data_IF_371203190172
#
_entry.id   IF_371203190172
#
_cell.length_a   1.000
_cell.length_b   1.000
_cell.length_c   1.000
_cell.angle_alpha   90.00
_cell.angle_beta   90.00
_cell.angle_gamma   90.00
#
_symmetry.space_group_name_H-M   'P 1'
#
loop_
_entity.id
_entity.type
_entity.pdbx_description
1 polymer ?
#
# COMPACT_ATOMS: atom_id res chain seq x y z
N UNK A 1 18.31 -28.67 -32.02
CA UNK A 1 18.90 -27.56 -31.04
C UNK A 1 18.48 -25.94 -30.78
N UNK A 2 17.85 -25.39 -32.16
CA UNK A 2 17.41 -23.89 -31.87
C UNK A 2 16.16 -23.81 -31.34
N UNK A 3 15.01 -25.19 -31.45
CA UNK A 3 14.06 -25.12 -30.48
C UNK A 3 14.08 -25.29 -29.20
N UNK A 4 15.68 -26.56 -28.91
CA UNK A 4 15.45 -26.46 -27.07
C UNK A 4 15.85 -25.29 -26.31
N UNK A 5 16.44 -24.79 -27.50
CA UNK A 5 17.39 -23.48 -26.72
C UNK A 5 16.23 -22.79 -26.45
N UNK A 6 15.21 -22.40 -27.21
CA UNK A 6 14.19 -21.82 -26.99
C UNK A 6 13.01 -21.71 -26.12
N UNK A 7 12.79 -22.85 -25.63
CA UNK A 7 12.07 -23.67 -24.37
C UNK A 7 12.44 -23.02 -23.41
N UNK A 8 13.86 -23.46 -23.31
CA UNK A 8 14.84 -23.36 -21.78
C UNK A 8 14.83 -21.71 -21.69
N UNK A 9 14.86 -20.76 -22.09
CA UNK A 9 15.27 -19.10 -22.39
C UNK A 9 13.95 -19.07 -22.19
N UNK A 10 12.46 -19.27 -22.34
CA UNK A 10 11.41 -19.21 -22.18
C UNK A 10 11.05 -19.61 -20.41
N UNK A 11 11.61 -20.71 -20.32
CA UNK A 11 11.45 -21.11 -18.72
C UNK A 11 12.07 -19.84 -17.98
N UNK A 12 13.14 -19.64 -18.21
CA UNK A 12 14.14 -18.89 -17.17
C UNK A 12 13.00 -17.32 -16.84
N UNK A 13 12.32 -17.10 -18.22
CA UNK A 13 11.57 -15.66 -17.48
C UNK A 13 10.43 -15.84 -16.47
N UNK A 14 10.06 -17.68 -16.30
CA UNK A 14 8.79 -17.48 -15.50
C UNK A 14 9.09 -17.73 -14.31
N UNK A 15 10.40 -17.65 -13.43
CA UNK A 15 11.38 -18.30 -12.34
C UNK A 15 10.96 -16.79 -11.13
N UNK A 16 11.37 -15.90 -12.01
CA UNK A 16 11.46 -14.65 -11.08
C UNK A 16 10.73 -13.23 -10.79
N UNK A 17 9.34 -13.56 -9.70
CA UNK A 17 8.79 -12.80 -9.64
C UNK A 17 9.04 -12.45 -8.23
N UNK A 18 9.68 -11.24 -7.68
CA UNK A 18 9.46 -10.81 -6.22
C UNK A 18 8.42 -10.71 -5.55
N UNK A 19 7.91 -11.40 -4.62
CA UNK A 19 6.86 -10.52 -4.07
C UNK A 19 7.14 -9.74 -3.36
N UNK A 20 6.12 -8.93 -3.03
CA UNK A 20 6.21 -7.54 -2.42
C UNK A 20 4.49 -7.63 -1.51
N UNK A 21 4.79 -6.84 -0.74
CA UNK A 21 3.62 -6.38 0.23
C UNK A 21 4.16 -4.76 1.08
N UNK A 22 2.99 -4.14 0.56
CA UNK A 22 3.47 -2.59 1.47
C UNK A 22 2.54 -2.75 2.27
N UNK A 23 2.95 -2.30 3.30
CA UNK A 23 2.38 -1.84 4.66
C UNK A 23 2.16 -0.03 4.42
N UNK A 24 0.88 0.60 4.58
CA UNK A 24 0.73 1.82 4.40
C UNK A 24 0.18 2.49 5.81
N UNK A 25 0.74 3.12 6.66
CA UNK A 25 0.26 3.52 7.80
C UNK A 25 -0.53 4.81 7.81
N UNK A 26 -1.80 4.51 8.09
CA UNK A 26 -2.50 5.68 7.80
C UNK A 26 -2.53 6.63 8.83
N UNK A 27 -2.60 6.00 10.29
CA UNK A 27 -2.85 6.88 11.08
C UNK A 27 -2.01 5.81 12.53
N UNK A 28 -1.39 7.02 13.70
CA UNK A 28 -0.83 6.10 14.58
C UNK A 28 -1.02 7.55 15.64
N UNK A 29 -1.69 6.79 16.41
CA UNK A 29 -1.91 7.45 17.96
C UNK A 29 -1.14 6.70 19.13
N UNK A 30 -1.15 7.20 20.42
CA UNK A 30 -0.95 6.57 21.63
C UNK A 30 -1.52 5.35 21.71
N UNK A 31 -2.74 5.42 21.42
CA UNK A 31 -3.42 4.06 21.58
C UNK A 31 -3.85 3.15 20.33
N UNK A 32 -3.79 3.88 19.32
CA UNK A 32 -4.15 2.98 18.02
C UNK A 32 -3.33 2.99 16.97
N UNK A 33 -2.86 2.04 15.95
CA UNK A 33 -2.10 2.14 14.60
C UNK A 33 -3.26 1.73 13.78
N UNK A 34 -3.83 2.92 12.76
CA UNK A 34 -4.79 1.90 11.71
C UNK A 34 -3.78 2.13 10.31
N UNK A 35 -3.41 0.80 9.66
CA UNK A 35 -2.73 0.57 8.72
C UNK A 35 -3.18 0.30 7.09
N UNK A 36 -2.99 -0.09 5.94
CA UNK A 36 -3.63 -0.41 5.19
C UNK A 36 -2.38 -2.04 4.46
N UNK A 37 -2.40 -2.96 4.45
CA UNK A 37 -1.96 -3.69 4.01
C UNK A 37 -2.24 -4.20 2.43
N UNK A 38 -1.25 -4.07 1.13
CA UNK A 38 -1.27 -4.30 0.00
C UNK A 38 -0.63 -5.32 -0.19
N UNK A 39 -1.13 -6.36 -0.69
CA UNK A 39 -0.05 -7.62 -1.39
C UNK A 39 -0.03 -7.65 -3.18
N UNK A 40 -0.55 -6.87 -3.81
CA UNK A 40 -0.58 -6.73 -4.96
C UNK A 40 -2.29 -7.51 -5.43
N UNK A 41 -2.55 -8.41 -4.39
CA UNK A 41 -4.51 -8.93 -5.02
C UNK A 41 -5.34 -8.26 -4.34
N UNK A 42 -5.41 -7.65 -3.10
CA UNK A 42 -5.76 -7.27 -2.05
C UNK A 42 -5.55 -6.35 -1.14
N UNK A 43 -6.29 -5.09 -0.95
CA UNK A 43 -5.84 -3.97 -0.31
C UNK A 43 -7.45 -4.00 1.17
N UNK A 44 -6.34 -4.52 2.98
CA UNK A 44 -7.12 -4.23 3.48
C UNK A 44 -6.42 -3.21 4.67
N UNK A 45 -7.72 -2.93 5.48
CA UNK A 45 -7.35 -2.21 6.59
C UNK A 45 -7.61 -2.30 7.54
N UNK A 46 -6.59 -2.54 8.64
CA UNK A 46 -6.28 -3.05 10.19
C UNK A 46 -6.06 -2.06 10.83
N UNK A 47 -6.88 -2.02 12.06
CA UNK A 47 -6.33 -1.74 13.31
C UNK A 47 -5.94 -1.65 14.52
N UNK A 48 -4.74 -1.92 15.11
CA UNK A 48 -4.61 -2.24 16.39
C UNK A 48 -4.35 -1.34 17.42
N UNK A 49 -4.37 -1.85 18.20
CA UNK A 49 -4.16 -0.90 20.09
C UNK A 49 -2.99 -1.30 20.47
N UNK A 50 -2.10 -1.64 19.72
CA UNK A 50 -0.71 -1.29 19.98
C UNK A 50 -0.07 -0.94 19.22
N UNK A 51 -0.04 0.81 19.29
CA UNK A 51 0.83 1.74 17.90
C UNK A 51 2.15 1.73 17.81
N UNK A 52 2.80 0.87 18.26
CA UNK A 52 4.31 -0.01 17.83
C UNK A 52 4.06 -0.43 16.27
N UNK A 53 4.86 0.92 14.87
CA UNK A 53 5.34 0.48 14.09
C UNK A 53 6.63 -0.16 13.89
N UNK A 54 7.53 -0.28 14.89
CA UNK A 54 8.63 -0.91 15.19
C UNK A 54 8.16 -2.71 15.06
N UNK A 55 7.40 -2.71 16.29
CA UNK A 55 6.78 -4.17 16.58
C UNK A 55 6.14 -4.61 15.21
N UNK A 56 5.17 -3.88 14.42
CA UNK A 56 4.63 -4.27 12.80
C UNK A 56 5.60 -4.95 12.00
N UNK A 57 6.93 -3.99 12.17
CA UNK A 57 7.67 -4.52 11.37
C UNK A 57 8.60 -5.96 11.65
N UNK A 58 8.96 -5.77 12.98
CA UNK A 58 9.23 -7.05 13.60
C UNK A 58 8.21 -8.31 12.84
N UNK A 59 6.80 -8.29 13.41
CA UNK A 59 5.86 -9.14 13.23
C UNK A 59 6.13 -9.67 11.75
N UNK A 60 6.05 -8.84 10.39
CA UNK A 60 6.19 -9.24 9.48
C UNK A 60 7.57 -9.76 9.01
N UNK A 61 8.84 -9.13 9.43
CA UNK A 61 9.82 -9.98 9.46
C UNK A 61 9.96 -11.26 10.43
N UNK A 62 9.48 -11.73 10.77
CA UNK A 62 9.07 -12.88 11.61
C UNK A 62 8.36 -13.93 10.76
N UNK A 63 7.60 -13.40 9.62
CA UNK A 63 6.80 -14.01 8.79
C UNK A 63 7.25 -14.08 7.40
N UNK A 64 8.74 -14.02 7.58
CA UNK A 64 9.94 -14.51 6.46
C UNK A 64 9.52 -12.99 5.39
N UNK A 65 9.54 -11.77 5.45
CA UNK A 65 9.68 -10.90 4.82
C UNK A 65 10.55 -10.05 5.07
N UNK A 66 11.45 -8.83 4.38
CA UNK A 66 11.79 -7.82 4.66
C UNK A 66 12.14 -6.34 4.50
N UNK A 67 12.33 -5.99 5.28
CA UNK A 67 11.79 -4.12 5.06
C UNK A 67 12.99 -3.64 3.89
N UNK A 68 12.35 -3.65 3.06
CA UNK A 68 13.41 -2.73 1.85
C UNK A 68 13.61 -1.28 1.96
N UNK A 69 12.55 -0.55 2.47
CA UNK A 69 12.38 0.44 1.66
C UNK A 69 11.32 1.36 3.12
N UNK A 70 11.78 2.79 3.25
CA UNK A 70 10.18 3.70 3.95
C UNK A 70 9.91 4.38 3.39
N UNK A 71 9.21 4.54 2.74
CA UNK A 71 8.43 5.75 1.70
C UNK A 71 7.69 7.04 2.49
N UNK A 72 7.59 8.26 2.25
CA UNK A 72 6.74 8.81 2.64
C UNK A 72 6.06 9.56 1.48
N UNK A 73 4.85 9.47 1.47
CA UNK A 73 3.56 10.24 1.13
C UNK A 73 2.86 11.24 1.64
N UNK A 74 2.34 11.94 0.44
CA UNK A 74 0.96 12.70 0.76
C UNK A 74 0.11 12.42 0.56
N UNK A 75 -1.45 11.79 1.00
CA UNK A 75 -2.58 11.71 0.61
C UNK A 75 -3.55 13.09 0.74
N UNK A 76 -3.98 13.31 -0.40
CA UNK A 76 -4.80 14.39 -0.18
C UNK A 76 -6.60 13.74 -0.15
N UNK A 77 -7.06 14.04 1.16
CA UNK A 77 -8.58 13.60 0.95
C UNK A 77 -9.38 14.55 0.41
N UNK A 78 -10.18 14.55 -0.01
CA UNK A 78 -11.39 15.26 -0.63
C UNK A 78 -12.74 14.81 0.18
N UNK A 79 -13.01 16.12 0.30
CA UNK A 79 -14.52 15.62 1.14
C UNK A 79 -15.38 16.63 1.20
N UNK A 80 -16.60 16.84 0.98
CA UNK A 80 -17.54 17.66 0.70
C UNK A 80 -18.56 17.11 -0.23
N UNK A 81 -19.52 17.90 -0.36
CA UNK A 81 -21.00 17.56 -1.16
C UNK A 81 -20.10 18.70 -2.57
N UNK A 82 -20.53 17.56 -3.90
CA UNK A 82 -20.46 17.21 -5.26
C UNK A 82 -21.33 18.06 -5.82
N UNK A 83 -21.79 18.71 -6.55
CA UNK A 83 -23.01 19.42 -6.74
C UNK A 83 -23.57 18.65 -7.82
N UNK A 84 -24.88 18.12 -7.28
CA UNK A 84 -25.52 17.00 -8.30
C UNK A 84 -26.30 18.29 -9.57
N UNK A 85 -25.74 18.22 -10.88
CA UNK A 85 -26.50 19.16 -11.94
C UNK A 85 -27.74 18.49 -11.95
N UNK A 86 -28.62 19.87 -11.78
CA UNK A 86 -30.01 20.26 -11.59
C UNK A 86 -30.27 21.15 -12.75
N UNK A 87 -30.80 20.94 -13.85
CA UNK A 87 -30.58 21.89 -15.32
C UNK A 87 -30.93 23.32 -15.16
N UNK A 88 -30.94 24.16 -14.10
CA UNK A 88 -31.35 25.44 -14.11
C UNK A 88 -30.82 25.91 -13.16
N UNK A 89 -30.16 26.93 -13.69
CA UNK A 89 -29.26 27.94 -12.84
C UNK A 89 -27.61 27.89 -12.54
N UNK A 90 -26.84 27.97 -13.13
CA UNK A 90 -24.79 27.25 -13.60
C UNK A 90 -24.50 28.16 -12.55
N UNK A 91 -24.82 28.34 -11.02
CA UNK A 91 -23.58 28.46 -9.66
C UNK A 91 -24.01 27.71 -8.33
N UNK A 92 -23.40 26.42 -8.61
CA UNK A 92 -23.73 25.59 -7.64
C UNK A 92 -22.42 25.52 -6.75
N UNK A 93 -22.22 26.35 -5.83
CA UNK A 93 -21.22 26.65 -5.20
C UNK A 93 -20.90 25.12 -4.39
N UNK A 94 -19.81 24.99 -4.71
CA UNK A 94 -19.01 23.57 -3.79
C UNK A 94 -18.17 23.80 -2.57
N UNK A 95 -18.04 23.38 -1.63
CA UNK A 95 -17.63 23.29 -0.41
C UNK A 95 -16.83 22.12 -0.05
N UNK A 96 -15.63 22.22 -1.05
CA UNK A 96 -15.14 21.00 -0.77
C UNK A 96 -13.64 21.28 0.34
N UNK A 97 -13.38 20.34 1.14
CA UNK A 97 -12.40 20.68 2.29
C UNK A 97 -11.32 19.47 2.01
N UNK A 98 -9.89 20.00 1.57
CA UNK A 98 -8.53 19.79 1.30
C UNK A 98 -7.90 19.17 3.46
N UNK A 99 -8.03 17.79 3.06
CA UNK A 99 -7.23 17.08 4.33
C UNK A 99 -5.60 16.67 3.63
N UNK A 100 -4.53 17.13 4.06
CA UNK A 100 -3.52 16.93 3.86
C UNK A 100 -2.87 16.27 5.25
N UNK A 101 -2.89 14.24 4.74
CA UNK A 101 -2.41 13.22 5.49
C UNK A 101 -1.09 13.14 5.02
N UNK A 102 0.43 13.01 5.82
CA UNK A 102 1.03 12.20 6.04
C UNK A 102 1.24 11.24 6.00
N UNK A 103 1.55 10.14 5.57
CA UNK A 103 1.51 8.57 5.24
C UNK A 103 2.71 7.98 5.02
N UNK A 104 2.92 6.80 5.85
CA UNK A 104 4.66 6.05 5.63
C UNK A 104 3.99 4.71 5.05
N UNK A 105 4.85 4.40 4.20
CA UNK A 105 4.31 3.14 3.47
C UNK A 105 5.94 2.33 4.08
N UNK A 106 5.50 0.87 4.16
CA UNK A 106 6.68 0.05 4.69
C UNK A 106 6.42 -0.83 3.10
N UNK A 107 7.74 -0.87 3.02
CA UNK A 107 8.20 -1.84 1.72
C UNK A 107 8.37 -3.40 1.72
N UNK A 108 8.10 -4.11 1.90
CA UNK A 108 8.65 -5.64 2.68
C UNK A 108 8.47 -6.26 1.05
N UNK A 109 9.90 -6.80 0.92
CA UNK A 109 9.83 -7.98 -0.01
C UNK A 109 10.31 -9.62 1.07
N UNK A 110 9.47 -11.05 0.02
CA UNK A 110 9.57 -12.07 0.34
C UNK A 110 11.12 -12.21 0.82
N UNK A 111 11.31 -12.97 1.82
CA UNK A 111 13.03 -13.57 1.61
C UNK A 111 12.86 -15.18 1.22
N UNK A 112 13.28 -15.06 -0.63
CA UNK A 112 13.32 -16.99 -0.95
C UNK A 112 14.06 -17.45 -0.05
N UNK A 113 13.96 -18.41 1.03
CA UNK A 113 14.99 -19.64 1.43
C UNK A 113 15.54 -20.25 0.01
N UNK A 114 16.97 -20.05 0.63
CA UNK A 114 18.20 -20.36 -0.82
C UNK A 114 18.70 -21.58 0.14
#
# INVERSE_FOLDING_TARGET
MKRYFLLMLLFSLSCYSQEWIIIDILEQSKKELIYKIDNGDEVKRETVKNPSIVRLINEYQALGYQLKSVTQGVELELSGNLPVFNNQNNFAVTNLNFFNNNRVMLWFEKVEEH
#
